data_IF_476131884483
#
_entry.id   IF_476131884483
#
_cell.length_a   1.000
_cell.length_b   1.000
_cell.length_c   1.000
_cell.angle_alpha   90.00
_cell.angle_beta   90.00
_cell.angle_gamma   90.00
#
_symmetry.space_group_name_H-M   'P 1'
#
loop_
_entity.id
_entity.type
_entity.pdbx_description
1 polymer ?
#
# COMPACT_ATOMS: atom_id res chain seq x y z
N UNK A 1 -0.30 -0.14 19.51
CA UNK A 1 0.29 -0.93 18.83
C UNK A 1 -0.27 0.08 17.56
N UNK A 2 0.08 -0.58 15.95
CA UNK A 2 -0.74 0.48 14.86
C UNK A 2 -1.15 -0.14 14.23
N UNK A 3 -2.17 -0.22 13.97
CA UNK A 3 -3.44 -1.07 12.91
C UNK A 3 -3.77 -0.21 11.66
N UNK A 4 -3.23 -1.20 9.79
CA UNK A 4 -3.46 -0.47 9.48
C UNK A 4 -4.43 -1.80 7.93
N UNK A 5 -5.67 -1.02 7.42
CA UNK A 5 -6.24 -2.11 6.99
C UNK A 5 -5.91 -1.25 5.50
N UNK A 6 -5.75 -2.34 4.60
CA UNK A 6 -5.52 -2.45 2.69
C UNK A 6 -7.16 -2.48 2.54
N UNK A 7 -7.58 -1.71 2.20
CA UNK A 7 -9.29 -1.88 1.34
C UNK A 7 -8.99 -2.11 -0.11
N UNK A 8 -8.46 -1.29 -0.69
CA UNK A 8 -8.37 -1.61 -2.48
C UNK A 8 -7.43 -0.85 -3.14
N UNK A 9 -7.02 -0.95 -4.14
CA UNK A 9 -6.67 -0.13 -5.21
C UNK A 9 -7.73 -0.03 -6.56
N UNK A 10 -7.45 1.29 -7.11
CA UNK A 10 -8.04 1.02 -8.55
C UNK A 10 -7.27 1.92 -9.47
N UNK A 11 -7.52 1.41 -10.64
CA UNK A 11 -7.04 2.02 -12.16
C UNK A 11 -5.69 1.91 -12.14
N UNK A 12 -4.82 0.80 -11.65
CA UNK A 12 -3.86 0.29 -11.69
C UNK A 12 -2.81 0.34 -13.45
N UNK A 13 -1.56 0.49 -13.05
CA UNK A 13 -1.23 0.25 -14.53
C UNK A 13 -0.93 -1.32 -15.05
N UNK A 14 -1.57 -1.46 -16.37
CA UNK A 14 -1.03 -2.89 -16.71
C UNK A 14 0.00 -2.39 -17.40
N UNK A 15 0.79 -3.55 -16.88
CA UNK A 15 2.36 -4.16 -17.41
C UNK A 15 2.74 -4.89 -17.84
N UNK A 16 1.85 -5.57 -18.00
CA UNK A 16 1.35 -6.83 -18.33
C UNK A 16 0.93 -7.04 -20.03
N UNK A 17 1.41 -8.12 -20.88
CA UNK A 17 1.54 -7.76 -22.50
C UNK A 17 0.58 -9.12 -22.60
N UNK A 18 -0.12 -8.70 -23.73
CA UNK A 18 -1.37 -9.37 -24.73
C UNK A 18 -3.00 -9.32 -23.62
N UNK A 19 -3.45 -10.55 -23.59
CA UNK A 19 -4.43 -10.73 -23.03
C UNK A 19 -4.57 -10.99 -21.12
N UNK A 20 -3.54 -10.60 -20.36
CA UNK A 20 -3.17 -10.62 -19.15
C UNK A 20 -3.17 -8.89 -18.85
N UNK A 21 -3.91 -8.74 -17.25
CA UNK A 21 -3.69 -7.90 -16.20
C UNK A 21 -2.73 -7.94 -14.96
N UNK A 22 -2.30 -7.02 -14.35
CA UNK A 22 -1.04 -6.90 -13.24
C UNK A 22 -1.93 -7.77 -12.39
N UNK A 23 -1.05 -8.49 -11.73
CA UNK A 23 -1.32 -9.17 -10.42
C UNK A 23 -0.91 -8.56 -9.40
N UNK A 24 -1.72 -7.04 -8.79
CA UNK A 24 -1.77 -6.31 -7.54
C UNK A 24 -0.69 -7.17 -6.62
N UNK A 25 0.25 -6.49 -5.63
CA UNK A 25 0.60 -7.12 -4.22
C UNK A 25 0.68 -5.49 -3.36
N UNK A 26 0.26 -5.26 -2.45
CA UNK A 26 0.69 -4.24 -1.52
C UNK A 26 1.57 -4.89 -0.77
N UNK A 27 2.78 -3.71 -0.48
CA UNK A 27 3.98 -4.27 0.56
C UNK A 27 3.42 -2.75 1.60
N UNK A 28 3.44 -3.33 2.75
CA UNK A 28 3.49 -1.73 4.04
C UNK A 28 4.54 -1.51 4.76
N UNK A 29 5.32 -1.00 4.38
CA UNK A 29 6.41 -1.08 5.55
C UNK A 29 6.31 0.46 6.64
N UNK A 30 6.74 -0.08 7.95
CA UNK A 30 6.66 1.10 9.07
C UNK A 30 7.77 0.42 9.58
N UNK A 31 8.92 1.51 10.20
CA UNK A 31 10.45 1.23 11.01
C UNK A 31 10.47 -0.09 10.89
N UNK A 32 10.96 0.28 9.33
CA UNK A 32 12.08 -1.29 8.99
C UNK A 32 10.77 -2.55 8.66
N UNK A 33 9.98 -3.06 9.91
CA UNK A 33 9.16 -3.56 9.44
C UNK A 33 7.80 -3.95 8.34
N UNK A 34 8.19 -5.05 7.55
CA UNK A 34 7.34 -5.04 6.49
C UNK A 34 6.52 -6.18 6.32
N UNK A 35 5.20 -5.72 5.54
CA UNK A 35 4.16 -6.78 5.59
C UNK A 35 3.29 -6.71 4.12
N UNK A 36 2.65 -7.65 3.81
CA UNK A 36 2.39 -8.27 2.40
C UNK A 36 1.00 -8.45 2.47
N UNK A 37 0.07 -7.85 1.47
CA UNK A 37 -1.31 -8.74 1.25
C UNK A 37 -1.37 -10.00 0.55
N UNK A 38 -2.08 -10.54 0.28
CA UNK A 38 -2.21 -11.77 -0.93
C UNK A 38 -1.90 -10.94 -2.19
N UNK A 39 -1.28 -11.59 -3.28
CA UNK A 39 -1.82 -11.21 -4.64
C UNK A 39 -3.30 -11.52 -5.20
N UNK A 40 -3.62 -10.80 -5.63
CA UNK A 40 -5.58 -10.49 -6.31
C UNK A 40 -4.44 -10.61 -7.80
N UNK A 41 -4.76 -11.90 -8.20
CA UNK A 41 -4.86 -12.01 -9.53
C UNK A 41 -5.80 -11.50 -11.37
N UNK A 42 -4.93 -10.80 -12.20
CA UNK A 42 -5.19 -10.38 -13.22
C UNK A 42 -6.81 -9.36 -13.01
N UNK A 43 -6.17 -8.48 -12.28
CA UNK A 43 -7.07 -7.23 -11.83
C UNK A 43 -6.42 -6.14 -11.37
N UNK A 44 -6.80 -5.07 -12.22
CA UNK A 44 -6.16 -3.54 -11.95
C UNK A 44 -6.72 -2.88 -11.14
N UNK A 45 -8.56 -3.34 -10.63
CA UNK A 45 -8.57 -2.84 -9.22
C UNK A 45 -8.93 -4.09 -7.98
N UNK A 46 -8.20 -4.09 -7.23
CA UNK A 46 -7.79 -5.73 -6.52
C UNK A 46 -8.65 -4.94 -5.60
N UNK A 47 -9.34 -5.30 -4.65
CA UNK A 47 -9.91 -5.38 -2.89
C UNK A 47 -9.33 -6.63 -2.05
N UNK A 48 -8.39 -6.42 -1.76
CA UNK A 48 -8.00 -6.61 -0.80
C UNK A 48 -8.64 -7.20 0.89
N UNK A 49 -9.07 -5.72 1.55
CA UNK A 49 -9.49 -6.10 2.78
C UNK A 49 -9.08 -6.79 3.89
N UNK A 50 -7.34 -6.42 3.93
CA UNK A 50 -6.87 -6.90 4.77
C UNK A 50 -5.97 -6.00 5.46
N UNK A 51 -6.01 -6.33 7.16
CA UNK A 51 -5.45 -6.20 8.26
C UNK A 51 -4.46 -6.21 8.59
N UNK A 52 -3.39 -5.19 8.74
CA UNK A 52 -1.88 -5.57 9.30
C UNK A 52 -1.88 -4.68 10.47
N UNK A 53 -1.27 -5.23 11.74
CA UNK A 53 -0.57 -4.69 12.69
C UNK A 53 0.56 -4.99 12.89
N UNK A 54 1.26 -3.68 13.20
CA UNK A 54 2.49 -3.45 13.91
C UNK A 54 2.57 -2.98 15.43
N UNK A 55 3.58 -4.01 16.43
CA UNK A 55 4.08 -3.46 17.52
C UNK A 55 4.97 -2.23 17.64
N UNK A 56 4.50 -1.10 18.18
CA UNK A 56 5.11 0.15 18.58
C UNK A 56 6.35 -0.04 19.41
N UNK A 57 6.37 -1.06 19.90
CA UNK A 57 7.72 -1.28 21.39
C UNK A 57 7.79 -0.21 22.22
N UNK A 58 6.93 0.49 22.58
CA UNK A 58 6.94 1.50 23.16
C UNK A 58 7.69 2.69 22.99
N UNK A 59 7.50 2.54 21.23
CA UNK A 59 8.10 4.16 20.78
C UNK A 59 6.84 4.86 20.24
N UNK A 60 6.31 5.91 21.12
CA UNK A 60 4.64 6.09 20.13
C UNK A 60 5.13 6.70 18.64
N UNK A 61 4.03 6.88 18.34
CA UNK A 61 3.81 7.64 17.00
C UNK A 61 4.04 9.24 17.24
N UNK A 62 5.05 9.67 15.74
CA UNK A 62 4.90 11.19 16.41
C UNK A 62 4.48 11.55 14.85
N UNK A 63 4.48 13.56 14.80
CA UNK A 63 3.86 13.92 13.63
C UNK A 63 4.95 13.70 12.10
N UNK A 64 6.37 12.85 12.42
CA UNK A 64 7.03 12.46 11.02
C UNK A 64 6.84 10.84 11.10
N UNK A 65 5.88 10.57 11.56
CA UNK A 65 5.63 9.10 11.31
C UNK A 65 4.47 8.92 10.04
N UNK A 66 5.03 7.96 9.04
CA UNK A 66 4.44 7.70 7.84
C UNK A 66 4.48 6.11 7.97
N UNK A 67 3.20 5.40 6.93
CA UNK A 67 3.77 4.49 6.37
C UNK A 67 3.96 4.36 4.87
N UNK A 68 4.52 3.28 4.64
CA UNK A 68 5.47 3.19 3.17
C UNK A 68 4.48 2.19 2.91
N UNK A 69 3.58 2.41 1.42
CA UNK A 69 2.62 1.22 0.93
C UNK A 69 3.07 1.27 -1.16
N UNK A 70 3.44 0.17 -1.20
CA UNK A 70 3.78 -0.08 -2.22
C UNK A 70 3.23 -1.06 -2.84
N UNK A 71 2.56 -1.18 -3.93
CA UNK A 71 1.93 -1.26 -5.01
C UNK A 71 2.84 -2.26 -6.06
N UNK A 72 3.17 -3.38 -6.05
CA UNK A 72 4.08 -4.39 -7.22
C UNK A 72 2.65 -5.06 -8.03
N UNK A 73 3.12 -5.53 -9.17
CA UNK A 73 2.77 -6.49 -10.21
C UNK A 73 3.54 -7.88 -9.56
N UNK A 74 2.75 -9.01 -9.67
CA UNK A 74 3.66 -10.06 -8.77
C UNK A 74 3.71 -11.32 -10.31
N UNK A 75 5.23 -11.19 -10.14
CA UNK A 75 5.52 -12.36 -11.73
C UNK A 75 5.63 -13.93 -10.81
N UNK A 76 5.30 -14.86 -11.08
CA UNK A 76 5.73 -15.85 -10.63
C UNK A 76 7.12 -16.49 -11.14
N UNK A 77 7.70 -15.83 -11.93
CA UNK A 77 9.16 -16.22 -12.60
C UNK A 77 9.70 -14.73 -12.99
N UNK A 78 10.40 -14.34 -12.28
CA UNK A 78 11.24 -12.82 -12.07
C UNK A 78 11.34 -12.37 -11.11
N UNK A 79 11.19 -10.93 -11.89
CA UNK A 79 10.73 -10.01 -10.68
C UNK A 79 10.09 -9.16 -10.69
N UNK A 80 8.99 -8.56 -8.91
CA UNK A 80 7.80 -8.30 -9.14
C UNK A 80 7.97 -6.84 -9.79
N UNK A 81 7.10 -6.15 -10.78
CA UNK A 81 7.26 -4.99 -11.43
C UNK A 81 6.33 -4.02 -10.86
N UNK A 82 7.24 -2.78 -10.43
CA UNK A 82 6.83 -1.70 -9.61
C UNK A 82 5.26 -0.99 -10.38
N UNK A 83 4.02 -0.68 -9.59
CA UNK A 83 2.99 -0.31 -10.18
C UNK A 83 2.99 1.29 -9.79
N UNK A 84 3.33 1.36 -8.60
CA UNK A 84 3.25 2.74 -7.63
C UNK A 84 3.51 2.54 -6.52
N UNK A 85 3.86 3.43 -5.78
CA UNK A 85 4.35 3.72 -3.84
C UNK A 85 3.60 5.02 -3.28
N UNK A 86 3.05 5.30 -2.06
CA UNK A 86 2.39 6.30 -1.71
C UNK A 86 2.77 6.23 -0.24
N UNK A 87 3.18 7.23 0.31
CA UNK A 87 3.45 7.31 1.97
C UNK A 87 2.14 7.63 2.91
N UNK A 88 1.44 7.32 3.68
CA UNK A 88 0.58 8.17 4.30
C UNK A 88 1.03 8.57 5.61
N UNK A 89 0.96 10.12 5.91
CA UNK A 89 1.57 10.32 7.41
C UNK A 89 0.11 9.95 8.70
N UNK A 90 0.99 9.14 9.43
CA UNK A 90 0.09 9.01 10.91
C UNK A 90 -0.20 10.16 11.43
N UNK A 91 -0.14 11.29 11.13
CA UNK A 91 -0.01 12.57 11.83
C UNK A 91 -1.59 12.41 11.87
N UNK A 92 -2.57 12.53 11.04
CA UNK A 92 -3.89 12.92 11.21
C UNK A 92 -4.59 11.22 12.72
N UNK A 93 -4.08 10.52 12.43
CA UNK A 93 -4.65 9.30 13.25
C UNK A 93 -4.54 10.16 14.81
N UNK A 94 -3.29 10.67 15.01
CA UNK A 94 -2.70 11.39 16.06
C UNK A 94 -3.48 12.73 16.42
N UNK A 95 -4.26 13.02 15.51
CA UNK A 95 -5.35 14.86 15.39
C UNK A 95 -6.39 14.39 15.71
N UNK A 96 -7.02 13.31 16.01
CA UNK A 96 -8.32 12.88 15.45
C UNK A 96 -8.53 12.04 17.28
N UNK A 97 -9.59 12.24 18.09
CA UNK A 97 -9.95 11.24 19.57
C UNK A 97 -10.44 10.01 19.14
N UNK A 98 -10.34 9.55 18.13
CA UNK A 98 -10.65 8.04 17.79
C UNK A 98 -9.66 7.22 17.24
N UNK A 99 -8.50 8.00 17.36
CA UNK A 99 -7.13 7.20 16.89
C UNK A 99 -7.14 6.89 15.47
N UNK A 100 -8.16 7.25 14.61
CA UNK A 100 -8.28 6.99 13.45
C UNK A 100 -8.18 7.63 11.67
N UNK A 101 -7.51 7.16 11.17
CA UNK A 101 -7.91 8.19 9.77
C UNK A 101 -8.07 7.24 8.91
N UNK A 102 -9.07 7.76 7.33
CA UNK A 102 -9.14 7.00 6.35
C UNK A 102 -8.41 7.86 5.06
N UNK A 103 -7.40 7.16 4.63
CA UNK A 103 -7.42 7.27 2.99
C UNK A 103 -7.44 7.00 1.84
N UNK A 104 -7.52 7.93 0.99
CA UNK A 104 -7.59 7.23 -0.22
C UNK A 104 -6.42 8.72 -0.92
N UNK A 105 -5.67 7.60 -1.35
CA UNK A 105 -3.85 8.22 -1.69
C UNK A 105 -4.26 7.93 -3.07
N UNK A 106 -3.10 8.86 -3.80
CA UNK A 106 -2.83 8.56 -5.36
C UNK A 106 -1.87 7.60 -5.25
N UNK A 107 -1.21 6.90 -5.85
CA UNK A 107 -0.37 5.87 -5.82
C UNK A 107 0.79 6.82 -7.23
N UNK A 108 2.20 6.83 -7.05
CA UNK A 108 3.25 7.50 -7.77
C UNK A 108 3.68 6.69 -8.16
N UNK A 109 4.45 7.00 -9.58
CA UNK A 109 5.36 6.27 -10.43
C UNK A 109 6.68 7.11 -9.69
N UNK A 110 8.03 6.22 -10.08
CA UNK A 110 9.68 6.80 -9.91
C UNK A 110 9.84 7.87 -10.22
N UNK A 111 8.85 8.63 -11.44
CA UNK A 111 9.00 10.11 -12.26
C UNK A 111 7.66 10.83 -10.98
N UNK A 112 6.92 10.18 -10.09
CA UNK A 112 5.93 11.46 -9.25
C UNK A 112 4.74 11.17 -10.53
N UNK A 113 4.38 10.80 -11.44
CA UNK A 113 3.37 10.75 -12.18
C UNK A 113 1.83 9.65 -11.24
N UNK A 114 0.60 10.07 -11.54
CA UNK A 114 -0.21 9.29 -11.13
C UNK A 114 -0.60 7.78 -11.46
N UNK A 115 -0.33 6.98 -11.31
CA UNK A 115 -0.69 5.83 -11.11
C UNK A 115 -1.45 4.84 -10.69
N UNK A 116 -2.77 5.60 -10.10
CA UNK A 116 -3.68 5.18 -9.45
C UNK A 116 -3.95 5.73 -8.48
N UNK A 117 -5.38 4.57 -7.44
CA UNK A 117 -5.61 5.47 -5.96
C UNK A 117 -5.70 4.20 -5.41
#
# INVERSE_FOLDING_TARGET
MLRCVVHSARNLPNVEKKDRHSDPVVTLSFKGVKKKTKVIKNNLNPVWNEGFEWDLKGTPLDASSEIQIVVKDHETMGRNRFLGEVRAPLRDVLSTPNLMANYSLALLDTKKQNTGV
#
